data_IF_612729073299
#
_entry.id   IF_612729073299
#
_cell.length_a   1.000
_cell.length_b   1.000
_cell.length_c   1.000
_cell.angle_alpha   90.00
_cell.angle_beta   90.00
_cell.angle_gamma   90.00
#
_symmetry.space_group_name_H-M   'P 1'
#
loop_
_entity.id
_entity.type
_entity.pdbx_description
1 polymer ?
#
# COMPACT_ATOMS: atom_id res chain seq x y z
N UNK A 1 12.96 -5.44 12.68
CA UNK A 1 12.23 -5.56 11.56
C UNK A 1 10.56 -6.14 11.83
N UNK A 2 10.73 -6.96 12.95
CA UNK A 2 9.01 -7.19 13.34
C UNK A 2 8.21 -6.42 13.75
N UNK A 3 8.82 -5.25 14.85
CA UNK A 3 7.96 -4.48 15.28
C UNK A 3 7.85 -3.26 14.60
N UNK A 4 8.60 -2.70 13.43
CA UNK A 4 7.45 -2.01 12.36
C UNK A 4 7.13 -2.20 11.93
N UNK A 5 7.01 -3.62 11.13
CA UNK A 5 5.76 -4.25 10.50
C UNK A 5 4.55 -4.76 11.57
N UNK A 6 4.84 -4.71 12.56
CA UNK A 6 3.74 -5.16 13.78
C UNK A 6 2.53 -3.67 13.63
N UNK A 7 3.48 -2.41 13.74
CA UNK A 7 3.12 -1.48 13.69
C UNK A 7 2.36 -0.62 12.30
N UNK A 8 2.81 -1.39 11.24
CA UNK A 8 2.22 -1.04 10.18
C UNK A 8 0.83 -2.48 9.82
N UNK A 9 0.95 -3.28 10.61
CA UNK A 9 0.01 -4.23 10.48
C UNK A 9 -1.40 -3.75 11.62
N UNK A 10 -1.21 -3.30 12.50
CA UNK A 10 -2.12 -2.30 13.34
C UNK A 10 -2.39 -1.50 12.70
N UNK A 11 -2.01 -0.24 11.87
CA UNK A 11 -2.48 0.57 10.72
C UNK A 11 -3.67 -0.26 9.76
N UNK A 12 -3.22 -0.91 9.04
CA UNK A 12 -3.42 -1.96 7.92
C UNK A 12 -4.48 -3.09 8.19
N UNK A 13 -4.94 -2.96 9.85
CA UNK A 13 -6.19 -3.67 9.80
C UNK A 13 -7.79 -3.62 8.79
N UNK A 14 -7.96 -4.65 8.72
CA UNK A 14 -9.12 -4.62 7.70
C UNK A 14 -10.00 -3.38 7.78
N UNK A 15 -10.81 -3.13 9.01
CA UNK A 15 -11.58 -2.01 9.28
C UNK A 15 -11.06 -0.97 8.66
N UNK A 16 -9.95 -0.61 9.01
CA UNK A 16 -8.93 0.68 8.90
C UNK A 16 -9.14 0.80 7.39
N UNK A 17 -8.44 -0.18 6.62
CA UNK A 17 -8.31 -0.14 5.40
C UNK A 17 -9.86 -0.11 4.39
N UNK A 18 -10.65 -0.16 5.08
CA UNK A 18 -12.66 -0.55 4.66
C UNK A 18 -12.93 0.87 4.96
N UNK A 19 -12.56 1.49 6.35
CA UNK A 19 -13.56 2.93 6.47
C UNK A 19 -12.27 3.74 5.82
N UNK A 20 -11.19 4.19 5.84
CA UNK A 20 -10.20 5.60 4.78
C UNK A 20 -9.89 5.10 3.49
N UNK A 21 -10.03 3.96 3.09
CA UNK A 21 -9.98 3.44 1.55
C UNK A 21 -11.54 3.49 0.86
N UNK A 22 -12.16 2.80 1.10
CA UNK A 22 -13.23 2.68 0.88
C UNK A 22 -14.74 4.08 0.90
N UNK A 23 -14.88 3.69 2.79
CA UNK A 23 -15.95 4.49 2.43
C UNK A 23 -15.87 6.08 2.69
N UNK A 24 -14.59 6.33 2.65
CA UNK A 24 -14.24 8.01 2.53
C UNK A 24 -14.30 8.30 1.72
N UNK A 25 -14.05 7.12 -0.07
CA UNK A 25 -13.93 8.08 -1.30
C UNK A 25 -15.14 7.11 -1.90
N UNK A 26 -15.47 8.12 -2.69
CA UNK A 26 -16.94 8.11 -3.74
C UNK A 26 -16.70 6.86 -4.51
N UNK A 27 -18.09 6.13 -4.94
CA UNK A 27 -18.41 4.75 -5.15
C UNK A 27 -17.54 4.71 -6.66
N UNK A 28 -16.76 3.27 -6.74
CA UNK A 28 -16.15 3.52 -7.97
C UNK A 28 -14.59 4.06 -8.54
N UNK A 29 -14.45 5.26 -7.43
CA UNK A 29 -13.51 5.63 -7.37
C UNK A 29 -12.28 5.17 -7.84
N UNK A 30 -11.20 5.59 -8.40
CA UNK A 30 -9.71 5.09 -9.25
C UNK A 30 -8.98 5.89 -8.92
N UNK A 31 -7.44 5.41 -9.39
CA UNK A 31 -6.29 5.95 -9.47
C UNK A 31 -5.70 5.41 -10.59
N UNK A 32 -5.13 6.44 -11.38
CA UNK A 32 -4.33 6.02 -12.64
C UNK A 32 -2.59 5.90 -11.91
N UNK A 33 -2.55 4.35 -12.25
CA UNK A 33 -1.32 3.58 -12.19
C UNK A 33 -0.72 2.62 -13.22
N UNK A 34 1.08 2.59 -13.07
CA UNK A 34 1.64 1.83 -13.92
C UNK A 34 1.22 0.52 -13.74
N UNK A 35 1.53 -0.56 -14.63
CA UNK A 35 1.34 -1.81 -14.22
C UNK A 35 2.41 -2.49 -13.26
N UNK A 36 3.29 -1.93 -13.11
CA UNK A 36 4.72 -2.61 -12.51
C UNK A 36 4.76 -1.91 -11.10
N UNK A 37 3.41 -1.11 -10.84
CA UNK A 37 2.80 -0.43 -9.55
C UNK A 37 1.93 -1.00 -8.98
N UNK A 38 1.94 -2.62 -9.46
CA UNK A 38 0.54 -3.45 -8.57
C UNK A 38 1.47 -4.91 -8.40
N UNK A 39 2.00 -4.30 -7.10
CA UNK A 39 2.54 -6.00 -6.68
C UNK A 39 1.26 -7.04 -5.86
N UNK A 40 1.33 -7.77 -6.31
CA UNK A 40 0.25 -9.50 -5.32
C UNK A 40 0.93 -9.88 -5.03
N UNK A 41 0.24 -11.07 -4.15
CA UNK A 41 0.92 -12.41 -3.69
C UNK A 41 1.37 -13.60 -4.96
N UNK A 42 0.64 -12.93 -6.19
CA UNK A 42 0.91 -13.74 -7.20
C UNK A 42 2.54 -13.61 -8.01
N UNK A 43 2.91 -12.00 -7.80
CA UNK A 43 4.12 -11.58 -8.04
C UNK A 43 5.04 -12.13 -7.30
N UNK A 44 5.10 -11.92 -6.20
CA UNK A 44 5.98 -12.26 -5.49
C UNK A 44 6.00 -13.53 -5.07
N UNK A 45 5.17 -14.49 -5.58
CA UNK A 45 5.66 -16.18 -5.65
C UNK A 45 6.29 -16.09 -6.95
N UNK A 46 6.00 -15.51 -8.15
CA UNK A 46 6.55 -15.76 -9.44
C UNK A 46 7.88 -15.16 -9.06
N UNK A 47 8.12 -14.20 -8.48
CA UNK A 47 9.94 -13.87 -8.23
C UNK A 47 10.78 -14.93 -7.58
N UNK A 48 10.05 -15.15 -6.22
CA UNK A 48 10.76 -15.94 -5.25
C UNK A 48 11.09 -17.12 -6.16
N UNK A 49 10.66 -18.22 -7.10
CA UNK A 49 10.64 -18.87 -7.65
C UNK A 49 11.49 -18.59 -9.00
N UNK A 50 11.69 -17.50 -9.48
CA UNK A 50 12.77 -17.04 -10.28
C UNK A 50 14.03 -16.93 -9.24
N UNK A 51 14.32 -17.00 -8.38
CA UNK A 51 15.38 -17.16 -7.37
C UNK A 51 15.66 -15.85 -6.75
N UNK A 52 14.97 -14.99 -6.76
CA UNK A 52 14.99 -13.57 -6.18
C UNK A 52 15.01 -13.74 -4.80
N UNK A 53 16.15 -12.98 -4.02
CA UNK A 53 16.28 -13.18 -2.57
C UNK A 53 15.02 -13.20 -1.73
N UNK A 54 14.41 -12.85 -0.19
CA UNK A 54 13.58 -12.40 0.16
C UNK A 54 13.75 -10.99 0.90
N UNK A 55 15.18 -10.62 0.62
CA UNK A 55 15.37 -9.62 0.87
C UNK A 55 15.08 -8.59 0.05
N UNK A 56 15.33 -8.90 -1.20
CA UNK A 56 14.88 -8.44 -2.59
C UNK A 56 13.52 -7.96 -2.40
N UNK A 57 13.05 -9.01 -1.98
CA UNK A 57 11.50 -8.89 -2.17
C UNK A 57 10.62 -8.13 -1.45
N UNK A 58 11.61 -8.17 0.13
CA UNK A 58 11.04 -7.47 1.47
C UNK A 58 11.32 -5.56 0.59
N UNK A 59 12.41 -5.12 0.11
CA UNK A 59 13.02 -3.72 -0.61
C UNK A 59 11.81 -4.22 -1.49
N UNK A 60 11.13 -4.78 -2.92
CA UNK A 60 10.37 -4.40 -3.37
C UNK A 60 9.14 -4.11 -3.02
N UNK A 61 8.70 -5.11 -1.89
CA UNK A 61 7.58 -4.47 -1.23
C UNK A 61 7.56 -3.35 -0.31
N UNK A 62 8.65 -3.00 0.10
CA UNK A 62 8.81 -1.59 1.04
C UNK A 62 8.02 -0.26 0.03
N UNK A 63 9.36 -0.25 -1.58
CA UNK A 63 9.43 0.62 -2.83
C UNK A 63 7.63 0.95 -3.33
N UNK A 64 7.31 -0.42 -3.79
CA UNK A 64 6.24 -0.60 -4.26
C UNK A 64 4.69 0.23 -3.18
N UNK A 65 4.86 -0.27 -2.12
CA UNK A 65 3.88 0.18 -1.19
C UNK A 65 4.06 1.40 -0.86
N UNK A 66 5.56 1.80 -0.73
CA UNK A 66 5.70 3.73 -0.51
C UNK A 66 5.21 4.36 -1.77
N UNK A 67 5.68 3.84 -3.18
CA UNK A 67 4.89 4.50 -4.39
C UNK A 67 3.46 4.52 -4.12
N UNK A 68 2.40 3.20 -3.75
CA UNK A 68 1.18 3.30 -3.83
C UNK A 68 0.60 4.19 -3.00
N UNK A 69 1.15 4.52 -1.40
CA UNK A 69 1.04 5.89 -0.67
C UNK A 69 1.03 7.06 -0.84
N UNK A 70 1.85 7.37 -1.56
CA UNK A 70 1.73 8.68 -2.81
C UNK A 70 1.58 8.82 -3.53
N UNK A 71 0.96 7.85 -4.19
CA UNK A 71 -0.05 8.06 -5.59
C UNK A 71 -1.28 8.38 -4.56
N UNK A 72 -1.77 7.31 -3.46
CA UNK A 72 -2.98 8.09 -2.88
C UNK A 72 -2.80 9.72 -2.20
N UNK A 73 -2.00 10.14 -1.94
CA UNK A 73 -1.52 11.95 -1.32
C UNK A 73 -1.90 12.27 -2.19
N UNK A 74 -0.99 12.11 -3.69
CA UNK A 74 -0.90 12.94 -4.96
C UNK A 74 -2.54 13.66 -5.47
N UNK A 75 -3.80 12.43 -5.13
CA UNK A 75 -5.11 12.77 -5.33
C UNK A 75 -6.04 13.71 -4.01
N UNK A 76 -5.74 13.01 -2.86
CA UNK A 76 -5.84 13.75 -1.47
C UNK A 76 -5.75 14.76 -1.42
N UNK A 77 -6.83 15.97 -0.78
CA UNK A 77 -6.13 17.02 -0.32
C UNK A 77 -6.28 16.82 1.25
N UNK A 78 -5.35 17.79 2.03
CA UNK A 78 -5.08 17.50 3.26
C UNK A 78 -6.43 17.96 4.16
N UNK A 79 -7.59 18.17 3.85
CA UNK A 79 -8.64 18.34 4.40
C UNK A 79 -9.58 16.64 4.24
N UNK A 80 -9.15 16.47 3.52
CA UNK A 80 -9.93 15.23 3.55
C UNK A 80 -9.79 13.80 4.28
N UNK A 81 -10.28 12.84 5.25
CA UNK A 81 -10.38 12.26 6.37
C UNK A 81 -9.77 11.29 6.24
N UNK A 82 -9.39 11.28 5.08
CA UNK A 82 -7.88 9.66 4.80
C UNK A 82 -6.74 10.44 4.79
N UNK A 83 -6.71 11.81 5.28
CA UNK A 83 -4.58 12.41 5.05
C UNK A 83 -4.18 12.03 6.22
N UNK A 84 -4.66 11.95 7.30
CA UNK A 84 -3.89 11.53 8.45
C UNK A 84 -3.66 10.00 8.58
N UNK A 85 -4.49 9.47 8.32
CA UNK A 85 -4.24 7.62 7.87
C UNK A 85 -3.41 7.30 6.99
N UNK A 86 -3.55 8.26 5.98
CA UNK A 86 -2.29 7.90 4.89
C UNK A 86 -0.90 8.35 5.00
N UNK A 87 -0.41 9.50 5.60
CA UNK A 87 0.61 10.36 6.15
C UNK A 87 0.62 9.16 7.16
N UNK A 88 0.39 8.55 7.86
CA UNK A 88 0.86 7.68 8.93
C UNK A 88 1.50 6.22 8.74
N UNK A 89 1.18 5.83 7.09
CA UNK A 89 1.20 4.80 6.90
C UNK A 89 3.36 5.35 6.02
#
# INVERSE_FOLDING_TARGET
ECELTRLLQDKLQYEMRLQYMKHYFPINYTVQIQYEEVLRPSNITHLRNGTVSEVALRYLWFHVSSQAVLRIHEVLPEKHPSWKYTQEL
#
